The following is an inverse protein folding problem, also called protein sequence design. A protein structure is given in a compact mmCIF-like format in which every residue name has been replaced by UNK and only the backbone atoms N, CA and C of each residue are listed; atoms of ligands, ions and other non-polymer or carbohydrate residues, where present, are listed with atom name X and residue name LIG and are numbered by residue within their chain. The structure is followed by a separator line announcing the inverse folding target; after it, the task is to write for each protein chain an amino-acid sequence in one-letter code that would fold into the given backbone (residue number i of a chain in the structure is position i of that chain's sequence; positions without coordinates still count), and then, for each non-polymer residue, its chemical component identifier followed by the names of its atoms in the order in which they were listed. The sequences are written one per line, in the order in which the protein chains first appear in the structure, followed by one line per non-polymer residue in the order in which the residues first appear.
data_IF_342821618859
#
_entry.id   IF_342821618859
#
_cell.length_a   1.000
_cell.length_b   1.000
_cell.length_c   1.000
_cell.angle_alpha   90.00
_cell.angle_beta   90.00
_cell.angle_gamma   90.00
#
_symmetry.space_group_name_H-M   'P 1'
#
loop_
_entity.id
_entity.type
_entity.pdbx_description
1 polymer ?
#
# COMPACT_ATOMS: atom_id res chain seq x y z
N UNK A 1 -13.18 7.68 -2.32
CA UNK A 1 -12.66 8.29 -3.21
C UNK A 1 -13.99 8.65 -4.26
N UNK A 2 -14.09 9.72 -5.64
CA UNK A 2 -14.92 9.43 -6.34
C UNK A 2 -13.49 9.51 -7.23
N UNK A 3 -13.56 8.14 -8.05
CA UNK A 3 -12.98 7.92 -9.16
C UNK A 3 -13.33 8.11 -10.56
N UNK A 4 -12.76 8.05 -11.46
CA UNK A 4 -13.33 8.40 -13.40
C UNK A 4 -13.39 6.90 -13.80
N UNK A 5 -14.27 6.75 -13.79
CA UNK A 5 -14.60 4.97 -14.79
C UNK A 5 -16.06 4.72 -13.99
N UNK A 6 -15.90 3.19 -14.31
CA UNK A 6 -16.90 2.21 -13.82
C UNK A 6 -16.63 1.83 -12.37
N UNK A 7 -15.40 1.69 -12.35
CA UNK A 7 -15.22 1.55 -11.11
C UNK A 7 -14.03 2.29 -9.88
N UNK A 8 -14.18 2.69 -8.84
CA UNK A 8 -13.17 2.67 -7.68
C UNK A 8 -11.90 2.47 -7.94
N UNK A 9 -10.79 2.98 -8.00
CA UNK A 9 -9.57 2.96 -7.57
C UNK A 9 -9.78 2.03 -6.02
N UNK A 10 -9.18 0.50 -6.17
CA UNK A 10 -9.43 -0.16 -4.91
C UNK A 10 -8.31 -0.11 -3.63
N UNK A 11 -8.46 -0.17 -2.58
CA UNK A 11 -7.21 -0.54 -2.12
C UNK A 11 -5.87 -1.91 -2.29
N UNK A 12 -6.79 -2.78 -3.07
CA UNK A 12 -6.35 -3.82 -3.41
C UNK A 12 -4.99 -3.26 -4.65
N UNK A 13 -5.37 -2.41 -5.63
CA UNK A 13 -4.72 -2.09 -6.71
C UNK A 13 -3.66 -1.20 -6.02
N UNK A 14 -4.08 -0.45 -4.86
CA UNK A 14 -3.26 0.39 -4.47
C UNK A 14 -2.34 -0.25 -4.10
N UNK A 15 -2.54 -1.55 -2.79
CA UNK A 15 -1.44 -1.87 -2.22
C UNK A 15 -0.42 -2.66 -3.28
N UNK A 16 -0.78 -2.73 -4.08
CA UNK A 16 -0.18 -3.87 -5.02
C UNK A 16 0.54 -2.64 -5.96
N UNK A 17 0.18 -1.46 -6.12
CA UNK A 17 1.27 -0.54 -6.64
C UNK A 17 2.18 0.14 -6.17
N UNK A 18 2.00 0.17 -4.44
CA UNK A 18 2.80 0.36 -3.68
C UNK A 18 4.02 -0.55 -3.46
N UNK A 19 3.45 -1.79 -3.39
CA UNK A 19 4.50 -2.79 -3.30
C UNK A 19 5.55 -2.65 -4.48
N UNK A 20 4.60 -2.82 -5.76
CA UNK A 20 5.30 -2.11 -7.16
C UNK A 20 6.77 -1.57 -7.00
N UNK A 21 6.28 -0.56 -6.51
CA UNK A 21 6.80 0.89 -6.44
C UNK A 21 8.06 0.59 -5.38
N UNK A 22 7.47 0.03 -4.67
CA UNK A 22 8.79 0.01 -3.94
C UNK A 22 10.16 -1.16 -3.93
N UNK A 23 9.73 -2.03 -5.06
CA UNK A 23 10.23 -2.94 -5.64
C UNK A 23 11.19 -2.51 -6.54
N UNK A 24 10.53 -1.21 -7.46
CA UNK A 24 11.26 -0.63 -8.49
C UNK A 24 12.09 0.44 -7.94
N UNK A 25 11.93 0.72 -6.65
CA UNK A 25 13.08 2.41 -6.19
C UNK A 25 13.97 1.49 -5.69
N UNK A 26 13.60 0.57 -5.18
CA UNK A 26 14.58 -0.19 -4.20
C UNK A 26 14.71 -1.85 -4.32
N UNK A 27 15.10 -2.16 -5.53
CA UNK A 27 15.62 -3.52 -5.86
C UNK A 27 15.81 -4.22 -5.30
N UNK A 28 16.73 -4.07 -4.30
CA UNK A 28 17.31 -5.08 -3.38
C UNK A 28 16.27 -5.00 -1.97
N UNK A 29 15.06 -4.52 -1.73
CA UNK A 29 13.95 -5.16 -1.07
C UNK A 29 13.74 -6.63 -0.54
N UNK A 30 13.58 -7.01 0.20
CA UNK A 30 13.40 -8.50 0.67
C UNK A 30 12.01 -8.97 0.25
N UNK A 31 11.88 -10.36 0.39
CA UNK A 31 10.88 -10.68 -0.40
C UNK A 31 9.77 -10.46 0.99
N UNK A 32 10.20 -10.64 2.12
CA UNK A 32 9.39 -10.43 3.29
C UNK A 32 9.23 -9.29 3.36
N UNK A 33 9.87 -8.04 3.32
CA UNK A 33 9.47 -6.30 3.16
C UNK A 33 8.70 -5.77 2.45
N UNK A 34 8.56 -6.62 1.18
CA UNK A 34 8.13 -6.35 0.25
C UNK A 34 6.70 -7.06 0.68
N UNK A 35 6.61 -8.06 0.82
CA UNK A 35 5.39 -8.39 1.57
C UNK A 35 4.68 -7.76 2.48
N UNK A 36 5.29 -6.73 3.32
CA UNK A 36 4.87 -5.91 4.33
C UNK A 36 4.42 -4.87 3.78
N UNK A 37 4.99 -4.60 2.47
CA UNK A 37 4.56 -3.35 1.77
C UNK A 37 3.19 -2.91 1.14
N UNK A 38 3.22 -4.75 0.68
CA UNK A 38 1.73 -5.32 0.28
C UNK A 38 0.61 -5.04 1.15
N UNK A 39 0.86 -5.05 2.20
CA UNK A 39 -0.43 -5.67 3.47
C UNK A 39 -0.04 -4.26 4.44
N UNK A 40 0.36 -3.69 3.87
CA UNK A 40 0.38 -1.68 4.62
C UNK A 40 -0.59 -1.10 4.72
N UNK A 41 -2.17 -1.28 3.83
CA UNK A 41 -3.02 -0.72 4.64
C UNK A 41 -4.15 -2.13 4.85
N UNK A 42 -3.33 -3.35 4.81
CA UNK A 42 -4.36 -4.73 5.33
C UNK A 42 -5.34 -4.54 6.58
N UNK A 43 -5.12 -3.40 7.22
CA UNK A 43 -6.18 -3.09 8.65
C UNK A 43 -7.24 -2.52 7.58
N UNK A 44 -7.08 -1.99 6.80
CA UNK A 44 -8.56 -1.06 5.85
C UNK A 44 -9.50 -2.48 5.56
N UNK A 45 -8.83 -3.28 5.17
CA UNK A 45 -9.89 -5.07 4.76
C UNK A 45 -10.64 -5.06 5.90
N UNK A 46 -10.55 -4.66 7.34
CA UNK A 46 -10.86 -5.29 8.72
C UNK A 46 -11.95 -4.17 8.90
N UNK A 47 -11.26 -2.82 9.02
CA UNK A 47 -12.06 -1.83 9.70
C UNK A 47 -12.28 -0.74 8.71
N UNK A 48 -12.05 -0.68 7.47
CA UNK A 48 -13.03 0.27 6.67
C UNK A 48 -11.70 1.52 6.42
N UNK A 49 -11.69 2.25 5.52
CA UNK A 49 -10.90 2.41 5.39
C UNK A 49 -11.40 3.85 5.94
N UNK A 50 -10.57 5.08 6.74
CA UNK A 50 -10.86 6.05 7.39
C UNK A 50 -10.05 7.24 7.50
N UNK A 51 -10.61 8.44 6.50
CA UNK A 51 -9.88 9.70 6.50
C UNK A 51 -9.12 10.29 7.90
N UNK A 52 -8.16 11.13 7.78
CA UNK A 52 -7.24 11.37 8.78
C UNK A 52 -8.00 11.92 9.98
N UNK A 53 -8.95 13.06 9.50
CA UNK A 53 -9.58 13.61 10.42
C UNK A 53 -10.49 13.16 11.46
N UNK A 54 -10.82 11.85 10.81
CA UNK A 54 -11.71 10.58 11.83
C UNK A 54 -10.72 9.74 12.98
N UNK A 55 -9.82 9.51 11.93
CA UNK A 55 -8.65 8.60 12.68
C UNK A 55 -8.45 9.77 14.09
N UNK A 56 -8.43 10.92 13.38
CA UNK A 56 -7.63 11.97 15.06
C UNK A 56 -8.59 12.17 16.03
N UNK A 57 -10.24 12.29 16.20
CA UNK A 57 -11.72 12.09 16.02
C UNK A 57 -11.46 11.09 17.45
N UNK A 58 -10.90 9.99 16.99
CA UNK A 58 -11.25 8.71 17.74
C UNK A 58 -10.23 8.72 18.78
N UNK A 59 -9.11 9.15 19.00
CA UNK A 59 -7.51 9.61 19.68
C UNK A 59 -7.13 8.09 19.59
N UNK A 60 -6.02 8.32 21.21
CA UNK A 60 -5.10 7.13 21.15
C UNK A 60 -5.58 5.38 21.50
N UNK A 61 -6.40 5.29 21.68
CA UNK A 61 -7.33 4.32 21.61
C UNK A 61 -7.58 3.65 19.93
N UNK A 62 -7.79 4.40 19.05
CA UNK A 62 -8.20 3.84 17.65
C UNK A 62 -6.52 3.63 16.96
N UNK A 63 -5.83 4.47 17.38
CA UNK A 63 -4.22 4.24 16.46
C UNK A 63 -3.45 3.24 16.89
N UNK A 64 -3.82 2.66 18.70
CA UNK A 64 -3.22 1.52 19.16
C UNK A 64 -3.91 0.31 18.65
N UNK A 65 -5.41 0.29 18.26
CA UNK A 65 -5.92 -0.51 18.09
C UNK A 65 -5.68 -1.14 16.42
N UNK A 66 -5.47 -0.19 15.56
CA UNK A 66 -4.97 -0.61 14.08
C UNK A 66 -3.60 -0.94 14.08
N UNK A 67 -2.86 -0.51 15.00
CA UNK A 67 -1.06 -0.79 15.09
C UNK A 67 -1.10 -2.78 15.61
N UNK A 68 -1.67 -2.36 16.64
CA UNK A 68 -2.26 -4.11 17.00
C UNK A 68 -2.77 -5.34 15.90
N UNK A 69 -3.60 -4.81 14.76
CA UNK A 69 -4.28 -5.30 14.52
C UNK A 69 -3.37 -6.04 12.89
N UNK A 70 -2.23 -4.39 12.59
CA UNK A 70 -1.28 -4.83 11.88
C UNK A 70 -0.27 -5.78 12.15
N UNK A 71 -0.19 -5.68 13.28
CA UNK A 71 1.19 -6.49 13.71
C UNK A 71 0.77 -7.84 14.22
N UNK A 72 -0.95 -8.35 14.10
CA UNK A 72 -1.41 -9.30 14.62
C UNK A 72 -1.59 -9.89 12.74
N UNK A 73 -1.54 -8.82 11.80
CA UNK A 73 -2.15 -9.42 10.31
C UNK A 73 -0.38 -9.89 9.60
N UNK A 74 0.59 -8.93 10.46
CA UNK A 74 2.06 -9.50 10.06
C UNK A 74 2.59 -11.03 10.09
N UNK A 75 2.61 -10.94 11.89
CA UNK A 75 2.55 -12.13 11.96
C UNK A 75 1.58 -13.63 12.12
N UNK A 76 0.63 -13.29 11.53
CA UNK A 76 -0.06 -14.52 10.30
C UNK A 76 0.27 -14.95 9.41
N UNK A 77 1.52 -13.96 8.60
CA UNK A 77 2.11 -14.27 7.54
C UNK A 77 3.54 -14.47 7.68
N UNK A 78 4.10 -15.05 8.48
CA UNK A 78 5.45 -14.97 9.09
C UNK A 78 6.50 -13.95 8.81
N UNK A 79 5.86 -12.96 9.62
CA UNK A 79 6.54 -11.38 8.90
C UNK A 79 7.04 -10.93 10.99
N UNK A 80 7.65 -9.83 11.21
CA UNK A 80 7.63 -9.23 12.19
C UNK A 80 6.76 -8.66 12.21
N UNK A 81 5.89 -8.15 13.61
CA UNK A 81 4.88 -7.48 14.22
C UNK A 81 5.43 -6.02 13.82
N UNK A 82 6.93 -5.69 13.51
CA UNK A 82 7.06 -4.31 12.66
C UNK A 82 7.97 -4.11 11.82
N UNK A 83 7.36 -3.43 11.09
CA UNK A 83 8.83 -3.09 9.81
C UNK A 83 9.79 -2.13 10.71
N UNK A 84 11.02 -2.24 9.66
CA UNK A 84 11.76 -1.28 10.18
C UNK A 84 11.71 0.16 10.21
N UNK A 85 12.50 0.95 10.60
CA UNK A 85 12.41 2.15 10.41
C UNK A 85 12.53 2.72 8.79
N UNK A 86 13.10 1.88 8.45
CA UNK A 86 13.93 1.83 6.80
C UNK A 86 12.78 1.62 5.72
N UNK A 87 12.35 0.54 6.17
CA UNK A 87 10.94 0.01 5.51
C UNK A 87 9.69 0.82 5.43
N UNK A 88 9.33 1.20 6.47
CA UNK A 88 8.20 2.04 7.03
C UNK A 88 8.47 3.44 5.75
N UNK A 89 9.64 4.13 6.02
CA UNK A 89 10.33 5.58 5.23
C UNK A 89 10.31 4.89 3.44
N UNK A 90 10.55 4.11 3.32
CA UNK A 90 10.11 3.43 1.74
C UNK A 90 8.76 3.07 1.19
N UNK A 91 8.04 2.86 2.39
CA UNK A 91 6.61 2.49 2.03
C UNK A 91 5.89 3.70 1.58
N UNK A 92 6.13 4.45 3.20
CA UNK A 92 5.38 5.89 2.94
C UNK A 92 5.57 6.70 1.82
N UNK A 93 6.81 6.62 1.46
CA UNK A 93 7.33 7.38 -0.39
C UNK A 93 6.36 6.63 -1.45
N UNK A 94 6.40 5.62 -1.43
CA UNK A 94 6.06 4.84 -2.28
C UNK A 94 4.32 5.11 -2.09
N UNK A 95 3.74 5.01 -1.22
CA UNK A 95 2.42 5.43 -1.28
C UNK A 95 1.81 6.55 -1.36
N UNK A 96 2.40 7.68 -0.77
CA UNK A 96 2.66 9.58 -1.31
C UNK A 96 2.46 9.57 -3.25
N UNK A 97 3.95 8.73 -3.41
CA UNK A 97 3.84 8.49 -4.66
C UNK A 97 2.23 7.94 -5.44
N UNK A 98 1.95 7.04 -5.08
CA UNK A 98 0.67 6.52 -5.11
C UNK A 98 -0.58 7.32 -5.35
N UNK A 99 -0.82 8.03 -4.03
CA UNK A 99 -1.43 9.11 -3.37
C UNK A 99 -1.68 10.43 -4.60
N UNK A 100 -0.31 10.94 -5.35
CA UNK A 100 -0.05 11.75 -6.13
C UNK A 100 -0.65 11.60 -7.54
N UNK A 101 -0.34 10.45 -8.25
CA UNK A 101 -0.95 9.88 -9.39
C UNK A 101 -2.52 9.28 -8.94
N UNK A 102 -3.41 9.00 -7.73
CA UNK A 102 -4.38 8.76 -7.53
C UNK A 102 -5.17 10.22 -7.51
N UNK A 103 -4.70 11.68 -6.98
CA UNK A 103 -5.36 12.71 -7.33
C UNK A 103 -5.40 13.26 -8.80
N UNK A 104 -4.09 13.29 -8.91
CA UNK A 104 -3.67 14.08 -10.68
C UNK A 104 -5.10 13.14 -11.57
N UNK A 105 -4.99 11.49 -11.47
CA UNK A 105 -5.43 10.97 -12.71
C UNK A 105 -6.83 10.43 -12.41
N UNK A 106 -7.38 10.53 -11.27
CA UNK A 106 -8.59 10.05 -10.78
C UNK A 106 -9.60 10.55 -10.02
N UNK A 107 -8.77 11.88 -9.44
CA UNK A 107 -9.58 12.89 -8.30
C UNK A 107 -9.89 13.77 -8.68
N UNK A 108 -9.18 14.18 -9.94
CA UNK A 108 -9.08 15.93 -10.55
C UNK A 108 -8.27 17.03 -10.03
N UNK A 109 -7.72 16.66 -9.36
CA UNK A 109 -6.77 17.50 -8.53
C UNK A 109 -5.84 17.82 -9.98
N UNK A 110 -5.74 19.28 -9.73
CA UNK A 110 -4.35 19.60 -10.86
C UNK A 110 -3.08 19.33 -10.54
N UNK A 111 -1.93 19.63 -11.08
CA UNK A 111 -0.81 19.06 -10.84
C UNK A 111 0.24 20.36 -9.43
N UNK A 112 -0.07 21.23 -9.85
CA UNK A 112 -0.03 21.95 -8.71
C UNK A 112 -0.27 21.69 -7.27
N UNK A 113 -1.86 21.61 -7.19
CA UNK A 113 -2.57 20.99 -6.03
C UNK A 113 -2.03 20.13 -5.42
N UNK A 114 -1.51 19.23 -6.69
CA UNK A 114 -1.46 17.45 -5.92
C UNK A 114 0.74 17.44 -5.40
N UNK A 115 1.11 18.52 -5.93
CA UNK A 115 2.50 18.37 -5.70
C UNK A 115 2.55 19.18 -3.87
N UNK A 116 1.62 19.76 -3.45
CA UNK A 116 1.85 20.58 -2.34
C UNK A 116 1.27 19.66 -1.44
N UNK A 117 0.27 18.70 -1.66
CA UNK A 117 0.06 17.54 -0.78
C UNK A 117 1.07 16.30 -0.35
N UNK A 118 1.77 16.14 -2.05
CA UNK A 118 2.36 14.34 -2.06
C UNK A 118 3.45 14.85 -2.30
N UNK A 119 3.79 16.10 -2.67
CA UNK A 119 5.61 16.07 -3.46
C UNK A 119 5.47 15.97 -4.33
N UNK A 120 7.10 15.89 -4.80
CA UNK A 120 7.17 15.42 -6.05
C UNK A 120 7.07 13.69 -6.85
N UNK A 121 6.25 13.32 -7.06
CA UNK A 121 7.00 11.84 -7.86
C UNK A 121 8.25 11.68 -8.36
N UNK A 122 9.40 10.41 -7.56
CA UNK A 122 10.65 10.35 -8.41
C UNK A 122 10.34 10.27 -9.74
N UNK A 123 11.14 10.53 -10.97
CA UNK A 123 11.93 10.64 -12.10
C UNK A 123 11.47 9.56 -12.66
N UNK A 124 10.52 9.18 -13.68
CA UNK A 124 10.08 7.94 -14.29
C UNK A 124 8.74 7.76 -15.20
N UNK A 125 8.33 6.82 -15.75
CA UNK A 125 6.91 6.73 -16.43
C UNK A 125 5.58 6.48 -15.30
N UNK A 126 4.87 7.37 -15.35
CA UNK A 126 3.71 7.27 -14.64
C UNK A 126 3.08 5.66 -14.67
N UNK A 127 2.46 5.24 -13.28
CA UNK A 127 1.68 3.90 -13.29
C UNK A 127 0.64 4.08 -14.24
N UNK A 128 -0.24 2.62 -14.54
CA UNK A 128 -0.80 2.55 -14.81
C UNK A 128 -2.36 2.64 -14.04
N UNK A 129 -3.27 3.57 -13.93
CA UNK A 129 -4.09 4.13 -13.10
C UNK A 129 -5.26 3.20 -13.00
N UNK A 130 -5.56 2.23 -14.21
CA UNK A 130 -6.52 2.30 -14.35
C UNK A 130 -7.34 1.20 -13.73
N UNK A 131 -8.90 2.05 -13.42
CA UNK A 131 -9.42 1.49 -12.15
C UNK A 131 -10.23 -0.16 -12.57
N UNK A 132 -9.61 -1.13 -12.08
CA UNK A 132 -9.89 -2.67 -12.70
C UNK A 132 -11.66 -3.08 -11.43
N UNK A 133 -12.17 -3.99 -12.31
CA UNK A 133 -13.82 -4.61 -11.62
C UNK A 133 -12.96 -5.20 -10.24
N UNK A 134 -13.48 -5.03 -8.89
CA UNK A 134 -13.96 -5.72 -8.02
C UNK A 134 -12.82 -7.61 -7.59
N UNK A 135 -13.38 -7.99 -8.95
CA UNK A 135 -12.94 -9.11 -8.90
C UNK A 135 -11.37 -9.65 -9.57
N UNK A 136 -10.87 -8.99 -10.65
CA UNK A 136 -9.90 -8.33 -11.37
C UNK A 136 -8.74 -7.53 -10.08
N UNK A 137 -9.35 -6.72 -9.22
CA UNK A 137 -8.22 -6.38 -8.52
C UNK A 137 -8.12 -7.18 -7.12
N UNK A 138 -9.05 -8.33 -7.09
CA UNK A 138 -8.94 -9.31 -5.86
C UNK A 138 -7.97 -10.43 -6.08
N UNK A 139 -7.99 -10.63 -7.77
CA UNK A 139 -7.22 -11.67 -8.28
C UNK A 139 -6.21 -11.01 -8.71
N UNK A 140 -5.78 -9.77 -8.88
CA UNK A 140 -3.93 -9.14 -8.87
C UNK A 140 -3.88 -9.22 -7.53
N UNK A 141 -4.22 -8.99 -6.43
CA UNK A 141 -3.62 -8.80 -5.16
C UNK A 141 -3.17 -10.25 -4.71
N UNK A 142 -4.10 -11.54 -5.13
CA UNK A 142 -4.29 -12.36 -4.25
C UNK A 142 -3.18 -13.51 -5.25
N UNK A 143 -3.20 -13.35 -6.44
CA UNK A 143 -1.77 -13.38 -7.39
C UNK A 143 -0.37 -12.92 -6.61
N UNK A 144 -0.10 -11.91 -6.47
CA UNK A 144 1.24 -11.03 -5.92
C UNK A 144 1.66 -11.50 -4.49
N UNK A 145 -0.03 -11.31 -3.71
CA UNK A 145 0.84 -12.07 -2.07
C UNK A 145 1.02 -13.55 -1.85
N UNK A 146 0.38 -14.32 -2.85
CA UNK A 146 0.71 -15.85 -3.13
C UNK A 146 2.21 -16.06 -3.85
N UNK A 147 2.48 -15.04 -4.57
CA UNK A 147 4.24 -15.09 -5.32
C UNK A 147 5.34 -14.80 -3.94
N UNK A 148 4.45 -13.71 -2.99
CA UNK A 148 5.59 -12.86 -2.48
C UNK A 148 5.60 -14.11 -0.92
N UNK A 149 4.74 -14.47 -0.10
CA UNK A 149 4.32 -16.28 0.37
C UNK A 149 5.44 -16.82 -0.34
N UNK A 150 5.86 -17.32 -0.95
CA UNK A 150 6.03 -18.34 -1.50
C UNK A 150 7.73 -18.06 -1.44
N UNK A 151 7.88 -16.85 -1.88
CA UNK A 151 9.21 -16.38 -2.03
C UNK A 151 10.40 -16.30 -0.22
N UNK A 152 9.37 -15.81 0.45
CA UNK A 152 9.53 -16.24 1.86
C UNK A 152 9.63 -17.17 2.01
N UNK A 153 9.05 -18.09 1.84
CA UNK A 153 9.25 -19.43 2.61
C UNK A 153 10.37 -19.97 2.23
N UNK A 154 10.59 -19.83 0.84
CA UNK A 154 11.65 -20.12 0.05
C UNK A 154 13.49 -19.76 0.70
N UNK A 155 12.96 -18.49 1.21
CA UNK A 155 13.97 -17.46 2.16
C UNK A 155 14.51 -18.18 3.30
N UNK A 156 13.38 -18.93 3.95
CA UNK A 156 13.43 -19.47 5.63
C UNK A 156 14.07 -20.86 5.44
N UNK A 157 13.75 -21.42 4.32
CA UNK A 157 14.58 -22.49 4.38
C UNK A 157 15.96 -22.83 4.44
N UNK A 158 16.51 -21.83 3.50
CA UNK A 158 17.79 -21.55 3.17
C UNK A 158 18.66 -21.23 4.34
N UNK A 159 18.38 -20.32 5.17
CA UNK A 159 18.56 -19.74 6.10
C UNK A 159 18.93 -20.47 7.50
#
# INVERSE_FOLDING_TARGET
GQTKGEHAFSVAQHSVLVEAVVGQLWPTTSPADLLGALLHDAPEYVIGDMISPFKTALGVDYRQFEARLEAAIRLRFGLTPDMSEEIKARVKQADQFSAFYEATRLAGFDIDEALQFFGAPPPGPAPDMTPMSPIEAQALFLRRFEALIAEVDADQIKG
#
